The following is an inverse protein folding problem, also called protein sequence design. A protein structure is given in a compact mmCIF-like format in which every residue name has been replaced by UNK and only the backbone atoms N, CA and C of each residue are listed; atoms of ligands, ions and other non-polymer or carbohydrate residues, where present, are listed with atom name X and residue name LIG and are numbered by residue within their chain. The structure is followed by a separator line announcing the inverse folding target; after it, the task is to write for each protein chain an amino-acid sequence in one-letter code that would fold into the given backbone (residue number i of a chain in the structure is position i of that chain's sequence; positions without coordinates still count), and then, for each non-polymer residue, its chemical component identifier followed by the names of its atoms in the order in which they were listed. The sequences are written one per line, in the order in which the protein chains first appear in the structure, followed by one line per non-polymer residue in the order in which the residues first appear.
data_IF_982001724743
#
_entry.id   IF_982001724743
#
_cell.length_a   1.000
_cell.length_b   1.000
_cell.length_c   1.000
_cell.angle_alpha   90.00
_cell.angle_beta   90.00
_cell.angle_gamma   90.00
#
_symmetry.space_group_name_H-M   'P 1'
#
loop_
_entity.id
_entity.type
_entity.pdbx_description
1 polymer ?
#
# COMPACT_ATOMS: atom_id res chain seq x y z
N UNK A 1 49.63 16.36 -32.65
CA UNK A 1 48.02 16.84 -33.97
C UNK A 1 46.90 15.95 -33.44
N UNK A 2 45.79 17.03 -33.03
CA UNK A 2 44.76 16.41 -32.58
C UNK A 2 44.28 15.00 -31.57
N UNK A 3 43.81 15.46 -30.35
CA UNK A 3 42.93 16.84 -30.08
C UNK A 3 41.72 15.37 -29.44
N UNK A 4 41.05 15.44 -28.31
CA UNK A 4 40.42 14.77 -27.37
C UNK A 4 39.39 15.97 -26.98
N UNK A 5 38.14 15.64 -27.47
CA UNK A 5 36.87 16.45 -27.11
C UNK A 5 36.56 16.14 -26.04
N UNK A 6 36.09 17.57 -25.59
CA UNK A 6 35.58 17.97 -23.80
C UNK A 6 34.30 17.55 -24.47
N UNK A 7 33.21 17.54 -23.77
CA UNK A 7 32.01 17.38 -23.78
C UNK A 7 31.69 18.24 -22.60
N UNK A 8 30.97 19.64 -23.26
CA UNK A 8 30.38 20.80 -22.84
C UNK A 8 29.62 20.86 -23.06
N UNK A 9 28.39 20.48 -22.26
CA UNK A 9 26.71 21.09 -22.46
C UNK A 9 26.48 21.17 -20.71
N UNK A 10 26.34 22.41 -20.55
CA UNK A 10 25.05 23.62 -20.42
C UNK A 10 24.02 22.90 -20.43
N UNK A 11 24.12 22.15 -19.12
CA UNK A 11 22.74 21.72 -18.28
C UNK A 11 22.38 23.81 -17.30
N UNK A 12 21.62 24.00 -18.49
CA UNK A 12 20.41 25.31 -18.08
C UNK A 12 19.22 24.94 -17.49
N UNK A 13 19.14 25.31 -16.11
CA UNK A 13 18.07 25.33 -15.29
C UNK A 13 17.99 23.49 -14.57
N UNK A 14 19.03 23.51 -13.76
CA UNK A 14 18.77 22.63 -12.12
C UNK A 14 18.45 23.89 -11.56
N UNK A 15 16.67 22.82 -11.22
CA UNK A 15 16.66 23.28 -9.42
C UNK A 15 17.77 22.80 -8.41
N UNK A 16 18.90 23.13 -8.25
CA UNK A 16 19.73 22.63 -7.52
C UNK A 16 19.28 21.75 -6.36
N UNK A 17 19.88 20.87 -6.65
CA UNK A 17 20.10 19.70 -5.60
C UNK A 17 20.89 20.23 -4.54
N UNK A 18 20.14 20.67 -4.03
CA UNK A 18 21.13 21.46 -2.53
C UNK A 18 20.38 21.23 -1.18
N UNK A 19 21.32 20.95 -0.76
CA UNK A 19 20.71 20.28 1.12
C UNK A 19 21.60 21.82 2.00
N UNK A 20 20.95 22.33 2.23
CA UNK A 20 21.47 23.82 3.30
C UNK A 20 22.04 23.65 4.33
N UNK A 21 21.77 22.65 5.10
CA UNK A 21 21.75 22.19 6.55
C UNK A 21 22.45 20.91 7.07
N UNK A 22 22.90 20.11 5.51
CA UNK A 22 23.33 18.58 5.68
C UNK A 22 22.62 17.87 6.35
N UNK A 23 21.34 17.77 6.54
CA UNK A 23 20.57 16.53 7.03
C UNK A 23 20.53 15.43 6.05
N UNK A 24 20.72 15.34 4.86
CA UNK A 24 20.68 14.32 3.77
C UNK A 24 19.64 14.58 3.14
N UNK A 25 18.29 15.76 3.36
CA UNK A 25 17.01 15.84 2.56
C UNK A 25 17.43 17.36 1.55
N UNK A 26 17.12 16.74 0.40
CA UNK A 26 17.20 17.98 -0.33
C UNK A 26 16.36 19.12 -0.11
N UNK A 27 16.66 20.41 -0.34
CA UNK A 27 15.74 21.82 0.02
C UNK A 27 14.32 21.59 -0.25
N UNK A 28 14.67 21.14 -1.44
CA UNK A 28 12.86 21.20 -2.34
C UNK A 28 12.13 20.09 -1.76
N UNK A 29 12.57 18.94 -1.16
CA UNK A 29 11.22 18.32 0.04
C UNK A 29 11.74 18.09 1.42
N UNK A 30 12.72 19.04 1.91
CA UNK A 30 13.02 19.07 2.95
C UNK A 30 11.84 20.43 3.40
N UNK A 31 11.24 20.25 4.76
CA UNK A 31 10.02 21.04 5.30
C UNK A 31 10.85 22.84 6.10
N UNK A 32 12.27 22.58 6.23
CA UNK A 32 12.91 23.57 6.48
C UNK A 32 14.16 23.40 6.73
N UNK A 33 14.59 23.92 4.93
CA UNK A 33 16.17 24.06 4.38
C UNK A 33 17.22 24.75 5.01
N UNK A 34 17.23 24.79 6.48
CA UNK A 34 17.79 25.73 6.61
C UNK A 34 18.29 25.24 8.53
N UNK A 35 17.62 24.18 9.21
CA UNK A 35 16.94 24.04 10.42
C UNK A 35 17.20 22.38 10.23
N UNK A 36 18.89 21.89 10.80
CA UNK A 36 18.80 20.39 10.81
C UNK A 36 18.03 19.32 11.77
N UNK A 37 17.40 20.35 13.11
CA UNK A 37 16.47 19.74 13.66
C UNK A 37 14.83 19.80 12.89
N UNK A 38 14.75 19.50 12.11
CA UNK A 38 13.23 20.27 11.93
C UNK A 38 12.76 19.42 10.34
N UNK A 39 12.76 18.18 10.37
CA UNK A 39 12.92 17.02 9.19
C UNK A 39 11.18 17.14 8.82
N UNK A 40 10.53 17.24 9.89
CA UNK A 40 8.65 17.17 9.14
C UNK A 40 7.61 18.29 10.18
N UNK A 41 6.77 18.75 9.94
CA UNK A 41 5.54 20.22 10.46
C UNK A 41 5.70 19.62 11.95
N UNK A 42 5.69 18.13 11.97
CA UNK A 42 5.67 17.77 13.82
C UNK A 42 6.24 18.33 14.43
N UNK A 43 7.59 18.42 14.01
CA UNK A 43 8.71 18.99 14.99
C UNK A 43 8.50 20.68 15.36
N UNK A 44 7.78 21.51 14.44
CA UNK A 44 7.80 22.94 14.77
C UNK A 44 6.50 23.09 15.46
N UNK A 45 5.33 21.72 15.82
CA UNK A 45 4.73 21.58 16.79
C UNK A 45 5.08 21.58 18.20
N UNK A 46 6.28 21.34 18.57
CA UNK A 46 7.24 20.71 19.96
C UNK A 46 7.75 22.09 20.41
N UNK A 47 7.80 23.16 19.54
CA UNK A 47 8.57 24.79 20.00
C UNK A 47 8.10 25.62 20.43
N UNK A 48 7.67 25.60 21.97
CA UNK A 48 7.46 26.72 22.74
C UNK A 48 8.36 26.33 23.79
N UNK A 49 9.08 26.94 23.58
CA UNK A 49 10.60 28.04 24.84
C UNK A 49 11.37 28.22 24.44
N UNK A 50 11.47 29.47 23.91
CA UNK A 50 12.80 30.49 24.76
C UNK A 50 12.98 30.17 25.82
N UNK A 51 14.06 29.76 26.59
CA UNK A 51 14.76 30.00 27.61
C UNK A 51 16.24 29.72 27.67
N UNK A 52 16.81 30.75 28.05
CA UNK A 52 18.29 31.05 27.99
C UNK A 52 19.20 29.99 28.60
N UNK A 53 19.99 29.79 28.05
CA UNK A 53 21.01 29.25 29.01
C UNK A 53 21.06 29.85 30.29
N UNK A 54 21.17 28.69 31.70
CA UNK A 54 21.99 28.47 32.63
C UNK A 54 22.68 27.15 32.44
N UNK A 55 24.07 27.30 32.12
CA UNK A 55 24.90 26.01 32.25
C UNK A 55 24.84 25.32 33.50
N UNK A 56 23.75 24.49 33.82
CA UNK A 56 24.04 23.62 34.51
C UNK A 56 24.85 21.95 34.44
N UNK A 57 25.63 21.71 34.88
CA UNK A 57 26.65 20.72 34.58
C UNK A 57 25.91 19.78 34.81
N UNK A 58 25.47 18.46 33.89
CA UNK A 58 24.60 17.61 33.94
C UNK A 58 25.02 16.53 34.80
N UNK A 59 24.78 15.80 36.09
CA UNK A 59 25.43 15.04 36.56
C UNK A 59 25.00 13.76 36.49
N UNK A 60 25.77 12.94 35.55
CA UNK A 60 25.61 11.69 34.83
C UNK A 60 24.28 10.95 35.76
N UNK A 61 23.06 10.78 35.30
CA UNK A 61 22.36 9.79 35.62
C UNK A 61 22.42 8.32 34.94
N UNK A 62 22.42 7.51 35.49
CA UNK A 62 22.48 6.19 35.53
C UNK A 62 21.71 5.93 34.48
N UNK A 63 21.61 5.50 33.10
CA UNK A 63 20.58 5.34 32.46
C UNK A 63 20.34 4.03 33.19
N UNK A 64 19.00 3.88 33.11
CA UNK A 64 18.29 2.19 33.64
C UNK A 64 18.37 1.30 32.30
N UNK A 65 19.70 0.61 32.78
CA UNK A 65 19.83 -0.73 31.32
C UNK A 65 18.45 -0.86 31.03
N UNK A 66 17.96 -1.02 29.99
CA UNK A 66 16.21 -1.76 29.78
C UNK A 66 16.51 -3.18 29.40
N UNK A 67 16.33 -3.88 30.60
CA UNK A 67 16.49 -5.45 30.57
C UNK A 67 15.33 -5.96 29.19
N UNK A 68 15.93 -6.28 28.27
CA UNK A 68 15.52 -6.62 27.39
C UNK A 68 14.70 -8.46 27.93
N UNK A 69 13.22 -7.78 27.90
CA UNK A 69 12.59 -9.01 28.31
C UNK A 69 12.01 -9.62 26.78
N UNK A 70 12.38 -11.24 27.26
CA UNK A 70 12.18 -11.93 26.12
C UNK A 70 10.63 -11.76 25.88
N UNK A 71 10.53 -11.47 24.58
CA UNK A 71 9.26 -11.74 23.54
C UNK A 71 8.92 -13.38 23.80
N UNK A 72 8.32 -13.81 24.02
CA UNK A 72 7.81 -15.04 24.15
C UNK A 72 7.54 -15.46 22.78
N UNK A 73 8.13 -16.13 21.98
CA UNK A 73 7.75 -16.57 20.68
C UNK A 73 6.22 -17.04 20.56
N UNK A 74 5.42 -16.52 19.72
CA UNK A 74 3.91 -17.43 19.34
C UNK A 74 4.06 -18.72 19.26
N UNK A 75 3.19 -19.66 20.11
CA UNK A 75 2.89 -21.30 19.96
C UNK A 75 1.81 -21.44 19.01
N UNK A 76 1.73 -22.76 18.34
CA UNK A 76 1.11 -22.55 17.17
C UNK A 76 -0.15 -22.56 17.01
N UNK A 77 -1.14 -22.06 18.36
CA UNK A 77 -2.55 -22.24 18.36
C UNK A 77 -2.34 -20.64 17.86
N UNK A 78 -1.82 -19.73 18.83
CA UNK A 78 -1.39 -18.08 18.48
C UNK A 78 -1.75 -17.86 16.77
N UNK A 79 -0.53 -18.62 16.22
CA UNK A 79 -0.39 -18.50 15.07
C UNK A 79 -1.20 -18.71 13.95
N UNK A 80 -2.14 -19.80 14.37
CA UNK A 80 -3.79 -20.18 13.83
C UNK A 80 -4.47 -19.27 13.90
N UNK A 81 -4.92 -18.71 15.23
CA UNK A 81 -5.62 -17.59 15.22
C UNK A 81 -5.02 -16.30 14.73
N UNK A 82 -4.12 -16.07 14.25
CA UNK A 82 -3.09 -14.82 13.94
C UNK A 82 -3.71 -14.87 12.18
N UNK A 83 -3.47 -15.96 11.42
CA UNK A 83 -4.28 -16.54 10.15
C UNK A 83 -4.96 -16.26 9.93
N UNK A 84 -6.14 -16.94 10.73
CA UNK A 84 -7.53 -16.68 10.77
C UNK A 84 -8.16 -15.30 10.86
N UNK A 85 -7.57 -14.72 11.92
CA UNK A 85 -7.81 -13.03 12.01
C UNK A 85 -7.29 -12.33 10.93
N UNK A 86 -6.16 -12.33 10.07
CA UNK A 86 -5.47 -11.64 8.85
C UNK A 86 -6.54 -12.08 7.62
N UNK A 87 -7.09 -13.60 7.41
CA UNK A 87 -7.69 -14.24 6.15
C UNK A 87 -9.40 -13.36 6.60
N UNK A 88 -9.99 -13.12 7.59
CA UNK A 88 -11.19 -12.93 7.45
C UNK A 88 -11.07 -11.40 7.62
N UNK A 89 -9.70 -10.67 8.03
CA UNK A 89 -10.07 -8.90 7.47
C UNK A 89 -10.24 -8.76 6.04
N UNK A 90 -9.24 -9.75 4.99
CA UNK A 90 -8.95 -9.98 3.86
C UNK A 90 -10.42 -10.47 3.39
N UNK A 91 -11.22 -11.13 4.01
CA UNK A 91 -12.65 -11.34 3.41
C UNK A 91 -13.70 -9.97 3.85
N UNK A 92 -13.88 -9.41 4.34
CA UNK A 92 -14.38 -8.24 4.44
C UNK A 92 -13.45 -7.09 3.60
N UNK A 93 -12.75 -6.64 3.33
CA UNK A 93 -12.17 -5.82 2.29
C UNK A 93 -11.94 -6.30 1.51
N UNK A 94 -12.05 -7.43 1.13
CA UNK A 94 -12.70 -8.04 -0.78
C UNK A 94 -13.77 -7.67 -0.77
N UNK A 95 -14.66 -8.04 0.47
CA UNK A 95 -16.35 -7.19 0.01
C UNK A 95 -16.45 -6.05 0.10
N UNK A 96 -15.86 -5.49 1.02
CA UNK A 96 -15.73 -3.92 0.42
C UNK A 96 -15.45 -3.61 -0.87
N UNK A 97 -14.37 -3.94 -1.48
CA UNK A 97 -14.26 -3.78 -2.75
C UNK A 97 -15.17 -3.67 -3.28
N UNK A 98 -15.46 -4.73 -3.39
CA UNK A 98 -17.03 -5.50 -4.32
C UNK A 98 -17.81 -4.65 -4.13
N UNK A 99 -18.43 -3.87 -2.99
CA UNK A 99 -19.52 -3.03 -2.93
C UNK A 99 -19.02 -1.49 -3.60
N UNK A 100 -17.76 -1.38 -3.89
CA UNK A 100 -17.25 0.08 -4.00
C UNK A 100 -17.55 0.33 -5.56
N UNK A 101 -17.19 -1.37 -6.10
CA UNK A 101 -16.89 -1.33 -7.23
C UNK A 101 -18.04 -1.51 -7.97
N UNK A 102 -19.39 -2.08 -7.41
CA UNK A 102 -20.94 -1.85 -7.62
C UNK A 102 -21.03 -0.50 -7.94
N UNK A 103 -20.68 0.26 -6.68
CA UNK A 103 -21.34 1.80 -6.79
C UNK A 103 -20.40 2.23 -7.94
N UNK A 104 -19.35 2.06 -8.13
CA UNK A 104 -18.56 2.73 -9.57
C UNK A 104 -19.01 2.55 -11.24
N UNK A 105 -19.75 1.06 -11.28
CA UNK A 105 -20.72 0.91 -12.42
C UNK A 105 -22.13 1.29 -12.16
N UNK A 106 -22.53 1.82 -11.19
CA UNK A 106 -23.88 2.58 -11.19
C UNK A 106 -23.74 3.70 -11.55
N UNK A 107 -22.00 4.50 -11.43
CA UNK A 107 -22.31 6.35 -11.65
C UNK A 107 -21.54 6.14 -13.22
N UNK A 108 -20.68 4.84 -13.54
CA UNK A 108 -20.57 4.92 -15.15
C UNK A 108 -22.06 4.87 -15.55
N UNK A 109 -22.61 3.73 -15.57
CA UNK A 109 -23.91 4.07 -16.04
C UNK A 109 -24.61 4.79 -16.08
N UNK A 110 -24.55 5.95 -15.71
CA UNK A 110 -25.54 7.14 -15.37
C UNK A 110 -24.91 8.25 -16.15
N UNK A 111 -24.07 7.78 -16.93
CA UNK A 111 -22.80 8.88 -17.51
C UNK A 111 -22.17 10.18 -16.78
N UNK A 112 -21.65 9.41 -15.31
CA UNK A 112 -20.56 10.67 -14.15
C UNK A 112 -19.28 9.44 -13.81
N UNK A 113 -19.02 9.43 -15.50
CA UNK A 113 -17.52 9.03 -15.65
C UNK A 113 -16.34 9.58 -14.33
N UNK A 114 -16.89 10.66 -13.52
CA UNK A 114 -15.49 11.66 -12.91
C UNK A 114 -15.85 10.31 -11.32
N UNK A 115 -17.15 10.70 -11.06
CA UNK A 115 -17.15 9.90 -9.49
C UNK A 115 -16.92 8.34 -9.92
N UNK A 116 -17.04 7.79 -11.26
CA UNK A 116 -17.10 6.26 -11.61
C UNK A 116 -15.53 6.01 -11.04
N UNK A 117 -14.77 6.89 -12.14
CA UNK A 117 -13.65 6.51 -11.45
C UNK A 117 -12.58 6.79 -10.58
N UNK A 118 -13.62 8.01 -9.55
CA UNK A 118 -13.15 7.70 -7.99
C UNK A 118 -13.57 6.86 -7.16
N UNK A 119 -14.35 6.36 -6.81
CA UNK A 119 -15.09 5.05 -7.11
C UNK A 119 -14.23 3.37 -7.17
N UNK A 120 -14.03 3.79 -8.35
CA UNK A 120 -12.90 2.73 -8.86
C UNK A 120 -11.41 2.81 -8.32
N UNK A 121 -10.90 3.43 -8.29
CA UNK A 121 -9.87 4.02 -7.44
C UNK A 121 -9.81 3.59 -6.07
N UNK A 122 -11.02 3.88 -5.27
CA UNK A 122 -11.12 3.83 -3.97
C UNK A 122 -11.13 2.08 -4.04
N UNK A 123 -11.63 1.45 -4.93
CA UNK A 123 -12.28 -0.49 -4.95
C UNK A 123 -10.75 -0.59 -4.87
N UNK A 124 -9.97 -0.40 -6.19
CA UNK A 124 -8.72 -0.59 -6.18
C UNK A 124 -7.43 -0.47 -5.41
N UNK A 125 -7.45 0.26 -4.18
CA UNK A 125 -7.30 0.31 -2.88
C UNK A 125 -7.78 -0.30 -2.11
N UNK A 126 -8.54 -0.69 -1.84
CA UNK A 126 -9.26 -1.60 -0.92
C UNK A 126 -8.76 -2.93 -1.03
N UNK A 127 -8.67 -3.29 -2.16
CA UNK A 127 -8.56 -4.64 -2.76
C UNK A 127 -6.90 -5.22 -2.57
N UNK A 128 -6.21 -4.09 -2.56
CA UNK A 128 -4.77 -3.97 -2.06
C UNK A 128 -4.98 -4.45 -0.65
N UNK A 129 -5.87 -3.73 0.42
CA UNK A 129 -5.26 -3.82 1.89
C UNK A 129 -6.41 -5.78 1.68
N UNK A 130 -7.08 -6.32 0.91
CA UNK A 130 -7.43 -7.38 1.18
C UNK A 130 -6.05 -8.18 0.56
N UNK A 131 -5.65 -7.96 -0.09
CA UNK A 131 -4.51 -8.62 -0.89
C UNK A 131 -3.07 -8.40 0.27
N UNK A 132 -2.96 -7.77 0.76
CA UNK A 132 -1.83 -7.89 2.16
C UNK A 132 -2.48 -8.86 3.05
N UNK A 133 -3.92 -8.38 3.91
CA UNK A 133 -4.32 -9.26 4.43
C UNK A 133 -4.02 -10.55 4.55
N UNK A 134 -4.70 -11.43 3.30
CA UNK A 134 -4.49 -12.72 2.44
C UNK A 134 -2.96 -13.06 2.66
N UNK A 135 -2.06 -12.15 2.35
CA UNK A 135 -0.65 -12.57 2.28
C UNK A 135 -0.22 -12.90 3.63
N UNK A 136 -0.51 -11.83 4.90
CA UNK A 136 0.11 -12.08 6.12
C UNK A 136 -0.88 -13.54 6.53
N UNK A 137 -2.59 -14.07 5.87
CA UNK A 137 -2.44 -15.01 6.39
C UNK A 137 -1.69 -16.47 6.15
N UNK A 138 -1.27 -16.00 4.76
CA UNK A 138 -0.36 -17.01 3.97
C UNK A 138 0.68 -17.08 4.89
N UNK A 139 1.17 -16.01 5.35
CA UNK A 139 2.80 -16.13 6.13
C UNK A 139 2.52 -16.95 7.57
N UNK A 140 1.37 -16.55 8.26
CA UNK A 140 1.37 -17.11 9.77
C UNK A 140 0.93 -18.71 9.29
N UNK A 141 0.32 -18.85 8.57
CA UNK A 141 -0.10 -20.28 8.27
C UNK A 141 0.93 -20.80 7.90
N UNK A 142 2.10 -20.77 7.17
CA UNK A 142 3.32 -21.17 6.99
C UNK A 142 4.16 -21.54 8.44
N UNK A 143 4.12 -20.38 9.15
CA UNK A 143 4.63 -20.85 10.57
C UNK A 143 3.82 -21.53 10.89
N UNK A 144 2.58 -22.13 11.15
CA UNK A 144 2.14 -23.33 11.53
C UNK A 144 2.78 -24.65 11.21
N UNK A 145 3.02 -25.60 11.56
CA UNK A 145 3.57 -27.29 11.22
C UNK A 145 2.36 -27.74 10.17
N UNK A 146 2.86 -27.97 9.18
CA UNK A 146 2.43 -28.38 8.02
C UNK A 146 0.73 -27.96 8.02
N UNK A 147 0.56 -27.33 7.37
CA UNK A 147 -0.80 -26.37 7.15
C UNK A 147 -1.05 -26.02 5.43
N UNK A 148 -0.25 -26.69 4.61
CA UNK A 148 0.13 -26.03 2.94
C UNK A 148 -1.65 -25.85 2.76
N UNK A 149 -2.24 -27.00 3.42
CA UNK A 149 -3.92 -26.19 2.73
C UNK A 149 -4.44 -24.58 2.69
N UNK A 150 -4.08 -24.47 4.16
CA UNK A 150 -4.50 -23.41 4.62
C UNK A 150 -3.64 -21.96 3.39
N UNK A 151 -2.39 -22.36 3.65
CA UNK A 151 -1.13 -21.12 2.76
C UNK A 151 -1.88 -21.46 1.46
N UNK A 152 -2.63 -22.45 0.50
CA UNK A 152 -2.50 -22.36 -0.36
C UNK A 152 -3.73 -21.29 -0.51
N UNK A 153 -4.85 -21.81 0.25
CA UNK A 153 -6.26 -20.94 0.00
C UNK A 153 -6.09 -19.71 0.29
N UNK A 154 -4.92 -18.74 1.20
CA UNK A 154 -4.45 -17.69 1.57
C UNK A 154 -3.64 -17.18 0.41
N UNK A 155 -2.87 -17.85 -0.72
CA UNK A 155 -1.83 -17.54 -2.00
C UNK A 155 -3.34 -16.88 -2.78
N UNK A 156 -4.07 -17.91 -3.36
CA UNK A 156 -5.02 -18.28 -4.00
C UNK A 156 -6.28 -16.52 -3.85
N UNK A 157 -6.50 -16.61 -2.65
CA UNK A 157 -7.09 -15.02 -2.41
C UNK A 157 -6.51 -14.03 -2.81
N UNK A 158 -5.20 -14.18 -2.08
CA UNK A 158 -4.62 -12.42 -2.31
C UNK A 158 -4.59 -12.81 -3.87
N UNK A 159 -3.41 -13.70 -4.57
CA UNK A 159 -4.05 -13.64 -6.45
C UNK A 159 -5.72 -12.78 -6.60
N UNK A 160 -6.77 -13.60 -6.07
CA UNK A 160 -7.90 -12.94 -6.46
C UNK A 160 -7.99 -11.35 -6.49
N UNK A 161 -7.73 -10.90 -5.73
CA UNK A 161 -7.78 -9.72 -4.71
C UNK A 161 -6.61 -8.44 -5.52
N UNK A 162 -5.55 -9.81 -5.69
CA UNK A 162 -4.17 -8.46 -6.80
C UNK A 162 -4.69 -8.62 -8.08
N UNK A 163 -5.97 -9.30 -8.44
CA UNK A 163 -6.65 -8.80 -10.21
C UNK A 163 -7.98 -8.11 -10.05
N UNK A 164 -8.58 -8.27 -8.83
CA UNK A 164 -9.41 -7.19 -8.34
C UNK A 164 -8.69 -5.73 -8.29
N UNK A 165 -7.45 -5.25 -7.95
CA UNK A 165 -7.38 -4.15 -7.55
C UNK A 165 -6.63 -3.78 -9.29
N UNK A 166 -6.33 -4.58 -10.16
CA UNK A 166 -6.06 -3.89 -11.40
C UNK A 166 -6.89 -4.10 -12.37
N UNK A 167 -8.03 -4.52 -12.06
CA UNK A 167 -9.80 -4.84 -13.18
C UNK A 167 -10.53 -3.38 -12.28
N UNK A 168 -10.15 -2.81 -11.08
CA UNK A 168 -10.73 -1.23 -10.37
C UNK A 168 -9.53 -0.22 -11.31
N UNK A 169 -8.31 -0.58 -11.16
CA UNK A 169 -7.56 0.67 -11.62
C UNK A 169 -7.54 0.49 -13.01
N UNK A 170 -7.59 -0.65 -13.91
CA UNK A 170 -8.15 -0.04 -15.64
C UNK A 170 -9.45 0.55 -15.88
N UNK A 171 -10.55 0.08 -14.88
CA UNK A 171 -12.05 0.73 -14.82
C UNK A 171 -11.81 2.08 -14.76
N UNK A 172 -11.10 2.51 -13.66
CA UNK A 172 -10.92 3.87 -13.09
C UNK A 172 -10.13 4.59 -14.75
N UNK A 173 -9.15 3.85 -15.40
CA UNK A 173 -8.82 4.74 -16.82
C UNK A 173 -9.75 4.66 -17.78
N UNK A 174 -10.80 3.28 -18.21
CA UNK A 174 -11.64 3.60 -18.79
C UNK A 174 -12.58 4.53 -18.67
N UNK A 175 -13.08 5.29 -17.28
CA UNK A 175 -13.79 5.90 -16.92
C UNK A 175 -13.27 7.64 -17.24
N UNK A 176 -11.79 7.62 -17.48
CA UNK A 176 -11.30 8.63 -17.19
C UNK A 176 -11.62 8.97 -18.97
N UNK A 177 -11.42 7.71 -19.53
CA UNK A 177 -10.95 8.20 -21.23
C UNK A 177 -12.58 8.04 -21.77
N UNK A 178 -13.33 7.44 -21.40
CA UNK A 178 -15.20 7.84 -21.82
C UNK A 178 -15.28 9.33 -21.53
N UNK A 179 -14.76 9.80 -20.19
CA UNK A 179 -15.01 11.16 -20.42
C UNK A 179 -14.23 12.15 -21.46
N UNK A 180 -13.35 11.79 -21.96
CA UNK A 180 -12.35 12.54 -22.36
C UNK A 180 -12.59 12.84 -24.02
N UNK A 181 -13.03 11.39 -24.32
CA UNK A 181 -12.94 11.02 -26.29
C UNK A 181 -14.51 10.31 -26.27
N UNK A 182 -15.07 10.25 -25.60
CA UNK A 182 -16.12 9.70 -25.25
C UNK A 182 -16.07 7.83 -25.25
N UNK A 183 -17.07 7.18 -24.86
CA UNK A 183 -17.91 5.51 -25.11
C UNK A 183 -17.36 4.93 -26.12
N UNK A 184 -16.83 5.36 -27.43
CA UNK A 184 -16.90 4.72 -28.39
C UNK A 184 -15.75 5.46 -28.94
N UNK A 185 -15.08 5.61 -28.75
CA UNK A 185 -13.19 6.10 -28.95
C UNK A 185 -12.65 4.67 -28.51
N UNK A 186 -11.41 4.48 -29.47
CA UNK A 186 -10.72 3.33 -29.76
C UNK A 186 -9.53 3.04 -28.43
N UNK A 187 -9.74 4.15 -27.27
CA UNK A 187 -8.60 4.32 -26.19
C UNK A 187 -9.52 3.85 -25.23
N UNK A 188 -11.20 3.76 -25.38
CA UNK A 188 -12.09 3.75 -24.35
C UNK A 188 -11.94 2.04 -24.61
N UNK A 189 -12.28 1.41 -25.83
CA UNK A 189 -12.59 -0.14 -26.51
C UNK A 189 -11.29 -1.08 -26.08
N UNK A 190 -9.78 -0.41 -26.07
CA UNK A 190 -8.67 -0.72 -25.26
C UNK A 190 -8.92 -1.12 -24.25
N UNK A 191 -9.15 0.14 -22.72
CA UNK A 191 -9.77 -0.70 -21.02
C UNK A 191 -10.38 -1.45 -21.18
N UNK A 192 -11.66 -1.44 -21.89
CA UNK A 192 -12.56 -2.75 -21.50
C UNK A 192 -12.36 -3.60 -22.04
N UNK A 193 -11.50 -4.25 -23.22
CA UNK A 193 -10.92 -5.19 -23.14
C UNK A 193 -10.08 -6.29 -22.19
N UNK A 194 -9.31 -5.17 -21.77
CA UNK A 194 -8.24 -5.43 -20.47
C UNK A 194 -9.23 -5.70 -19.65
N UNK A 195 -9.86 -5.10 -19.49
CA UNK A 195 -10.93 -5.72 -17.94
C UNK A 195 -11.48 -6.44 -18.69
N UNK A 196 -11.72 -6.81 -19.13
CA UNK A 196 -12.35 -8.46 -19.23
C UNK A 196 -11.80 -9.39 -19.45
N UNK A 197 -10.51 -9.47 -20.07
CA UNK A 197 -9.01 -10.46 -19.70
C UNK A 197 -8.69 -10.36 -18.21
N UNK A 198 -8.49 -9.45 -17.51
CA UNK A 198 -8.50 -9.52 -16.43
C UNK A 198 -9.57 -10.16 -15.07
N UNK A 199 -10.61 -9.81 -15.48
CA UNK A 199 -11.85 -10.09 -15.38
C UNK A 199 -12.29 -11.87 -15.32
N UNK A 200 -12.15 -12.12 -16.26
CA UNK A 200 -11.54 -13.98 -16.90
C UNK A 200 -10.36 -14.71 -16.28
N UNK A 201 -9.34 -13.88 -15.88
CA UNK A 201 -8.03 -14.16 -15.66
C UNK A 201 -8.89 -14.65 -13.67
N UNK A 202 -9.38 -13.10 -13.08
CA UNK A 202 -9.48 -13.47 -11.86
C UNK A 202 -10.93 -14.73 -11.23
N UNK A 203 -11.78 -15.14 -12.48
CA UNK A 203 -12.88 -16.01 -12.07
C UNK A 203 -11.82 -17.45 -11.73
N UNK A 204 -11.10 -17.65 -12.31
CA UNK A 204 -9.85 -18.75 -11.49
C UNK A 204 -9.16 -18.96 -10.73
N UNK A 205 -9.84 -18.49 -9.80
CA UNK A 205 -8.96 -17.85 -8.69
C UNK A 205 -10.04 -17.90 -7.43
N UNK A 206 -10.26 -18.84 -6.73
CA UNK A 206 -11.19 -19.35 -5.29
C UNK A 206 -10.93 -18.21 -3.97
N UNK A 207 -11.61 -17.60 -3.60
CA UNK A 207 -11.08 -17.06 -2.37
C UNK A 207 -11.65 -17.65 -1.02
N UNK A 208 -12.16 -18.96 -1.09
CA UNK A 208 -12.74 -19.94 -0.54
C UNK A 208 -13.61 -19.10 1.56
N UNK A 209 -13.97 -19.66 2.01
CA UNK A 209 -14.01 -19.27 3.17
C UNK A 209 -13.60 -19.31 4.00
N UNK A 210 -13.87 -18.28 5.49
CA UNK A 210 -13.01 -18.57 6.18
C UNK A 210 -13.09 -19.85 7.45
N UNK A 211 -14.62 -20.45 7.23
CA UNK A 211 -14.61 -22.06 7.47
C UNK A 211 -14.12 -23.03 7.25
N UNK A 212 -13.34 -22.78 5.75
CA UNK A 212 -12.52 -23.83 4.73
C UNK A 212 -11.18 -23.56 5.36
N UNK A 213 -10.75 -22.50 5.30
CA UNK A 213 -9.34 -21.87 6.34
C UNK A 213 -8.60 -22.40 7.39
N UNK A 214 -10.40 -21.94 8.20
CA UNK A 214 -9.91 -22.76 9.87
C UNK A 214 -10.02 -24.03 9.99
N UNK A 215 -10.75 -24.64 9.22
CA UNK A 215 -10.74 -26.38 9.01
C UNK A 215 -9.30 -26.75 8.50
N UNK A 216 -8.48 -26.09 7.42
CA UNK A 216 -7.52 -26.32 6.49
C UNK A 216 -6.10 -25.92 7.97
N UNK A 217 -6.71 -25.07 8.83
CA UNK A 217 -5.67 -24.77 10.11
C UNK A 217 -5.64 -25.50 10.79
N UNK A 218 -6.73 -26.41 11.27
CA UNK A 218 -7.09 -27.32 11.98
C UNK A 218 -7.62 -26.73 13.67
N UNK A 219 -8.04 -25.71 13.30
CA UNK A 219 -8.79 -24.85 14.20
C UNK A 219 -10.07 -25.00 14.24
N UNK A 220 -11.07 -25.69 14.51
CA UNK A 220 -12.42 -25.78 14.79
C UNK A 220 -13.48 -24.93 16.10
#
# INVERSE_FOLDING_TARGET
MVGVAGCSGDVSQEDDIQDSDGDGVIDSEDYAPSDPEVQKKSDVQSGGGSSSQEVNTPTEADTPTEVDTPTEKPNNTQLAEQAAAAYEKGLNDSNSADETGDRAVNFFESDDYIAAAEQYEEAADVAMNAKNHFSSAADFADETSNKQGAVNLAEEASRRSELASQIASESAKWSRDAKKYGENSDEVDEHRQRVEDLQTRAENYDIGTLNEFKIALGIT
#
